data_IF_704052098111
#
_entry.id   IF_704052098111
#
_cell.length_a   1.000
_cell.length_b   1.000
_cell.length_c   1.000
_cell.angle_alpha   90.00
_cell.angle_beta   90.00
_cell.angle_gamma   90.00
#
_symmetry.space_group_name_H-M   'P 1'
#
loop_
_entity.id
_entity.type
_entity.pdbx_description
1 polymer ?
#
# COMPACT_ATOMS: atom_id res chain seq x y z
N UNK A 1 7.03 1.38 4.18
CA UNK A 1 5.53 2.06 2.64
C UNK A 1 4.38 1.38 3.52
N UNK A 2 4.34 0.01 3.67
CA UNK A 2 2.37 -0.07 4.09
C UNK A 2 2.56 0.83 5.27
N UNK A 3 2.73 1.31 6.08
CA UNK A 3 2.09 1.90 7.50
C UNK A 3 1.89 3.55 7.20
N UNK A 4 2.46 4.14 5.98
CA UNK A 4 2.08 5.30 5.02
C UNK A 4 1.19 4.96 4.47
N UNK A 5 0.81 3.63 3.60
CA UNK A 5 -0.26 3.86 2.86
C UNK A 5 -1.79 3.63 4.13
N UNK A 6 -0.91 3.04 4.67
CA UNK A 6 -2.59 2.85 6.13
C UNK A 6 -3.00 3.78 6.54
N UNK A 7 -2.42 5.09 6.61
CA UNK A 7 -2.50 6.44 7.33
C UNK A 7 -3.74 7.06 6.60
N UNK A 8 -2.58 7.16 5.36
CA UNK A 8 -3.62 7.96 4.08
C UNK A 8 -4.73 7.24 3.84
N UNK A 9 -5.28 5.91 3.68
CA UNK A 9 -6.65 5.47 3.60
C UNK A 9 -6.82 5.55 4.90
N UNK A 10 -6.67 5.85 6.16
CA UNK A 10 -7.90 6.13 7.11
C UNK A 10 -8.28 7.24 7.61
N UNK A 11 -7.37 8.18 6.96
CA UNK A 11 -7.63 10.03 6.61
C UNK A 11 -8.89 10.07 5.56
N UNK A 12 -8.79 9.47 4.67
CA UNK A 12 -9.86 9.08 3.22
C UNK A 12 -11.05 8.51 3.96
N UNK A 13 -11.56 8.08 4.85
CA UNK A 13 -12.43 7.28 5.33
C UNK A 13 -13.07 7.86 6.45
N UNK A 14 -12.85 9.32 6.97
CA UNK A 14 -13.09 10.25 7.70
C UNK A 14 -13.41 9.18 9.02
N UNK A 15 -12.47 8.65 9.56
CA UNK A 15 -12.62 7.16 10.66
C UNK A 15 -12.86 8.50 12.06
N UNK A 16 -12.82 9.29 12.03
CA UNK A 16 -12.63 10.41 13.38
C UNK A 16 -13.82 9.56 14.53
N UNK A 17 -14.79 9.12 14.36
CA UNK A 17 -16.36 9.04 15.18
C UNK A 17 -16.45 7.38 15.15
N UNK A 18 -15.70 6.81 16.56
CA UNK A 18 -15.16 5.40 16.49
C UNK A 18 -15.00 5.27 17.79
N UNK A 19 -15.46 4.11 19.03
CA UNK A 19 -14.93 4.38 20.17
C UNK A 19 -13.96 2.94 20.10
N UNK A 20 -12.55 3.94 19.49
CA UNK A 20 -11.59 2.12 18.74
C UNK A 20 -10.93 1.80 20.01
N UNK A 21 -11.35 0.51 20.40
CA UNK A 21 -10.31 -0.71 21.20
C UNK A 21 -9.46 -1.08 20.30
N UNK A 22 -7.80 -1.18 20.94
CA UNK A 22 -6.90 -2.08 20.24
C UNK A 22 -6.88 -3.31 21.25
N UNK A 23 -6.51 -3.96 20.42
CA UNK A 23 -6.41 -5.73 20.95
C UNK A 23 -4.67 -5.90 20.34
N UNK A 24 -4.13 -6.74 20.89
CA UNK A 24 -3.41 -7.18 20.72
C UNK A 24 -3.45 -8.96 20.36
N UNK A 25 -3.13 -8.97 18.88
CA UNK A 25 -3.18 -10.95 18.58
C UNK A 25 -1.97 -11.65 19.09
N UNK A 26 -1.76 -12.67 19.47
CA UNK A 26 -0.78 -13.45 20.02
C UNK A 26 -0.46 -14.06 18.41
N UNK A 27 1.01 -13.49 18.18
CA UNK A 27 1.58 -14.61 17.16
C UNK A 27 3.11 -14.70 17.38
N UNK A 28 3.92 -15.43 16.63
CA UNK A 28 5.15 -15.61 16.81
C UNK A 28 5.82 -14.66 17.13
N UNK A 29 6.75 -14.58 17.99
CA UNK A 29 8.48 -13.72 17.63
C UNK A 29 9.46 -13.60 16.51
N UNK A 30 9.47 -12.55 15.80
CA UNK A 30 10.49 -12.58 15.01
C UNK A 30 11.74 -12.70 15.70
N UNK A 31 13.17 -13.51 14.83
CA UNK A 31 14.21 -13.92 15.33
C UNK A 31 15.38 -12.84 15.19
N UNK A 32 14.89 -12.06 13.81
CA UNK A 32 16.11 -11.55 13.16
C UNK A 32 15.49 -9.81 12.84
N UNK A 33 16.87 -8.72 12.79
CA UNK A 33 16.20 -7.81 12.22
C UNK A 33 15.66 -7.05 10.97
N UNK A 34 15.23 -8.47 10.01
CA UNK A 34 14.96 -8.09 8.29
C UNK A 34 13.99 -8.66 8.32
N UNK A 35 12.96 -9.54 8.90
CA UNK A 35 12.05 -10.27 9.10
C UNK A 35 10.43 -9.55 8.89
N UNK A 36 10.83 -8.75 9.43
CA UNK A 36 9.19 -7.48 9.45
C UNK A 36 8.36 -6.99 8.88
N UNK A 37 9.05 -6.98 7.89
CA UNK A 37 8.42 -6.92 6.21
C UNK A 37 7.35 -8.29 5.88
N UNK A 38 8.36 -9.08 5.69
CA UNK A 38 7.55 -10.53 5.50
C UNK A 38 6.40 -10.93 6.56
N UNK A 39 6.85 -10.78 7.72
CA UNK A 39 5.55 -11.23 8.83
C UNK A 39 4.50 -10.50 8.63
N UNK A 40 4.96 -9.27 8.67
CA UNK A 40 3.61 -8.76 8.31
C UNK A 40 2.67 -8.66 7.61
N UNK A 41 3.07 -9.05 5.96
CA UNK A 41 2.66 -9.72 4.97
C UNK A 41 1.75 -10.83 5.01
N UNK A 42 2.20 -11.99 5.76
CA UNK A 42 1.48 -13.28 6.03
C UNK A 42 1.02 -13.11 7.13
N UNK A 43 1.01 -12.37 8.24
CA UNK A 43 0.00 -12.16 9.59
C UNK A 43 -1.18 -11.65 8.69
N UNK A 44 -1.57 -10.15 7.97
CA UNK A 44 -2.60 -9.84 7.38
C UNK A 44 -2.88 -10.86 6.64
N UNK A 45 -2.40 -11.37 5.44
CA UNK A 45 -2.82 -12.95 5.04
C UNK A 45 -3.77 -13.47 5.79
N UNK A 46 -3.24 -14.21 7.00
CA UNK A 46 -4.05 -15.31 7.65
C UNK A 46 -4.65 -14.57 8.12
N UNK A 47 -4.77 -13.44 9.06
CA UNK A 47 -5.45 -12.62 9.62
C UNK A 47 -7.05 -12.26 8.87
N UNK A 48 -7.01 -12.07 7.41
CA UNK A 48 -7.92 -12.50 6.65
C UNK A 48 -8.54 -13.73 6.50
N UNK A 49 -7.60 -14.40 6.37
CA UNK A 49 -8.27 -16.10 5.77
C UNK A 49 -9.41 -16.47 6.79
N UNK A 50 -8.64 -16.79 8.20
CA UNK A 50 -8.85 -17.16 9.02
C UNK A 50 -8.67 -16.60 10.81
N UNK A 51 -8.39 -15.35 10.78
CA UNK A 51 -8.92 -14.16 11.67
C UNK A 51 -7.85 -14.73 13.11
N UNK A 52 -6.34 -15.50 12.68
CA UNK A 52 -5.40 -15.93 14.14
C UNK A 52 -4.21 -15.49 12.72
N UNK A 53 -3.18 -15.32 13.73
CA UNK A 53 -1.50 -15.44 13.39
C UNK A 53 -0.75 -16.27 14.00
N UNK A 54 -1.17 -17.08 14.90
CA UNK A 54 -0.79 -18.26 15.63
C UNK A 54 -0.14 -19.37 14.35
N UNK A 55 -0.08 -19.25 13.59
CA UNK A 55 0.03 -20.24 12.36
C UNK A 55 0.96 -20.27 11.50
N UNK A 56 1.27 -18.85 11.56
CA UNK A 56 2.40 -18.07 10.90
C UNK A 56 3.73 -18.33 11.54
N UNK A 57 4.58 -19.19 10.83
CA UNK A 57 5.92 -19.61 11.07
C UNK A 57 6.80 -18.55 10.93
N UNK A 58 7.95 -18.31 12.40
CA UNK A 58 9.24 -17.12 12.14
C UNK A 58 10.24 -18.05 11.76
N UNK A 59 9.87 -19.27 11.37
CA UNK A 59 11.60 -19.75 11.07
C UNK A 59 12.16 -19.61 9.64
N UNK A 60 13.69 -19.25 10.23
CA UNK A 60 14.30 -18.74 9.10
C UNK A 60 14.39 -19.19 7.57
N UNK A 61 14.29 -20.72 7.54
CA UNK A 61 13.64 -21.21 6.41
C UNK A 61 12.15 -21.04 5.88
N UNK A 62 11.05 -20.95 6.14
CA UNK A 62 10.27 -20.37 6.49
C UNK A 62 9.81 -19.00 5.72
N UNK A 63 10.86 -17.77 5.96
CA UNK A 63 11.11 -16.66 5.68
C UNK A 63 11.69 -16.65 4.34
N UNK A 64 12.88 -17.14 4.13
CA UNK A 64 13.23 -17.56 2.60
C UNK A 64 12.32 -17.93 1.72
N UNK A 65 11.36 -18.78 2.15
CA UNK A 65 10.14 -19.26 0.93
C UNK A 65 9.06 -18.21 1.05
N UNK A 66 8.83 -17.53 2.01
CA UNK A 66 7.88 -16.06 2.06
C UNK A 66 8.15 -15.10 1.04
N UNK A 67 10.05 -14.80 1.48
CA UNK A 67 10.39 -14.11 0.46
C UNK A 67 9.93 -14.30 -0.92
N UNK A 68 10.76 -15.14 -1.49
CA UNK A 68 10.44 -16.16 -2.57
C UNK A 68 9.12 -16.30 -3.32
N UNK A 69 7.68 -16.23 -2.54
CA UNK A 69 6.88 -16.41 -2.93
C UNK A 69 6.41 -15.14 -2.75
N UNK A 70 6.29 -13.86 -2.30
CA UNK A 70 5.90 -12.75 -2.08
C UNK A 70 6.48 -11.75 -3.08
N UNK A 71 7.91 -12.05 -3.50
CA UNK A 71 8.50 -11.53 -4.66
C UNK A 71 7.53 -11.82 -6.13
N UNK A 72 7.38 -13.37 -6.27
CA UNK A 72 6.99 -14.38 -7.21
C UNK A 72 5.73 -13.23 -7.38
N UNK A 73 4.64 -13.48 -6.47
CA UNK A 73 3.49 -12.38 -6.98
C UNK A 73 3.25 -11.03 -7.15
N UNK A 74 4.16 -10.41 -6.77
CA UNK A 74 4.71 -8.75 -6.99
C UNK A 74 4.71 -8.77 -8.27
N UNK A 75 5.61 -9.74 -9.07
CA UNK A 75 6.66 -9.59 -10.71
C UNK A 75 4.77 -10.41 -11.17
N UNK A 76 4.16 -10.97 -10.66
CA UNK A 76 3.17 -11.57 -11.48
C UNK A 76 2.11 -9.93 -11.67
N UNK A 77 1.92 -9.89 -10.55
CA UNK A 77 0.76 -8.57 -10.52
C UNK A 77 1.40 -7.15 -10.45
N UNK A 78 2.62 -6.88 -11.55
CA UNK A 78 2.91 -5.91 -12.01
C UNK A 78 2.19 -4.86 -12.89
N UNK A 79 1.23 -5.72 -13.64
CA UNK A 79 0.31 -5.35 -14.67
C UNK A 79 -0.28 -4.32 -13.91
N UNK A 80 -0.50 -3.20 -14.75
CA UNK A 80 -1.16 -1.93 -14.30
C UNK A 80 -1.29 -0.87 -13.16
N UNK A 81 0.15 -1.21 -12.79
CA UNK A 81 0.74 0.26 -11.69
C UNK A 81 0.88 1.44 -12.38
N UNK A 82 1.08 1.02 -13.31
CA UNK A 82 1.09 2.72 -14.11
C UNK A 82 -0.05 3.63 -14.12
N UNK A 83 -1.64 2.80 -13.76
CA UNK A 83 -3.30 3.17 -14.46
C UNK A 83 -3.29 3.83 -12.70
N UNK A 84 -2.44 3.44 -11.31
CA UNK A 84 -2.91 4.40 -10.56
C UNK A 84 -2.27 5.74 -10.26
N UNK A 85 -3.01 6.46 -10.40
CA UNK A 85 -2.38 7.74 -9.29
C UNK A 85 -1.21 7.73 -8.04
N UNK A 86 -0.16 8.41 -9.04
CA UNK A 86 1.10 8.43 -8.27
C UNK A 86 1.11 8.76 -6.62
N UNK A 87 0.29 10.24 -6.37
CA UNK A 87 -0.33 10.91 -5.69
C UNK A 87 -0.85 9.93 -4.36
N UNK A 88 -2.12 9.55 -4.55
CA UNK A 88 -2.57 8.67 -3.80
C UNK A 88 -3.07 7.23 -3.87
N UNK A 89 -2.20 6.68 -4.99
CA UNK A 89 -1.83 5.33 -5.25
C UNK A 89 -3.13 4.76 -5.35
N UNK A 90 -4.21 5.52 -5.75
CA UNK A 90 -5.69 4.74 -6.10
C UNK A 90 -5.97 4.93 -7.50
N UNK A 91 -6.63 3.91 -8.06
CA UNK A 91 -7.27 3.73 -9.68
C UNK A 91 -8.26 5.17 -9.87
N UNK A 92 -9.44 5.19 -8.66
CA UNK A 92 -10.09 6.06 -8.27
C UNK A 92 -10.17 7.00 -7.42
N UNK A 93 -10.23 8.33 -7.87
CA UNK A 93 -10.21 9.76 -6.59
C UNK A 93 -11.87 9.26 -5.75
N UNK A 94 -13.01 9.06 -6.57
CA UNK A 94 -13.90 8.77 -5.60
C UNK A 94 -14.60 7.72 -6.02
N UNK A 95 -15.21 7.15 -5.46
CA UNK A 95 -15.97 5.85 -5.78
C UNK A 95 -17.05 6.06 -6.46
N UNK A 96 -17.84 7.27 -6.36
CA UNK A 96 -18.86 7.78 -6.90
C UNK A 96 -19.34 8.08 -8.66
N UNK A 97 -17.74 8.09 -8.76
CA UNK A 97 -17.12 8.81 -10.34
C UNK A 97 -17.19 7.72 -11.30
N UNK A 98 -17.90 7.56 -12.10
CA UNK A 98 -17.86 6.42 -13.48
C UNK A 98 -16.22 7.16 -14.32
N UNK A 99 -16.34 8.53 -14.53
CA UNK A 99 -15.10 9.31 -15.07
C UNK A 99 -14.05 9.56 -14.60
N UNK A 100 -12.60 8.79 -13.97
CA UNK A 100 -11.70 9.52 -13.78
C UNK A 100 -10.66 10.39 -14.35
N UNK A 101 -10.78 11.93 -14.34
CA UNK A 101 -9.70 12.86 -14.72
C UNK A 101 -8.04 12.53 -14.60
N UNK A 102 -7.37 12.41 -14.91
CA UNK A 102 -6.02 11.89 -14.64
C UNK A 102 -4.77 13.22 -15.73
N UNK A 103 -4.19 13.59 -14.89
CA UNK A 103 -3.05 14.36 -16.06
C UNK A 103 -1.75 13.73 -15.59
N UNK A 104 -0.88 13.63 -16.65
CA UNK A 104 0.50 12.92 -17.07
C UNK A 104 1.78 14.15 -16.22
N UNK A 105 2.30 13.52 -15.56
CA UNK A 105 3.97 14.59 -15.41
C UNK A 105 4.44 14.96 -16.56
N UNK A 106 4.79 16.64 -16.64
CA UNK A 106 5.59 17.12 -18.06
C UNK A 106 7.17 15.85 -17.54
N UNK A 107 7.27 15.48 -17.05
CA UNK A 107 8.73 15.03 -16.51
C UNK A 107 8.95 13.31 -16.69
N UNK A 108 7.73 12.56 -16.40
CA UNK A 108 7.85 11.32 -16.49
C UNK A 108 6.66 10.91 -16.68
N UNK A 109 6.61 9.57 -17.34
CA UNK A 109 5.15 8.94 -17.85
C UNK A 109 4.12 8.80 -16.60
N UNK A 110 4.16 9.05 -15.07
CA UNK A 110 3.00 8.67 -14.28
C UNK A 110 2.61 9.43 -14.35
N UNK A 111 0.90 9.21 -14.16
CA UNK A 111 -0.12 10.13 -14.02
C UNK A 111 -1.06 10.25 -12.84
N UNK A 112 -1.17 11.09 -12.72
CA UNK A 112 -1.89 11.81 -11.24
C UNK A 112 -3.71 12.24 -11.45
N UNK A 113 -4.39 11.59 -10.21
CA UNK A 113 -5.89 12.19 -10.46
C UNK A 113 -5.73 14.01 -10.60
N UNK A 114 -6.54 14.66 -11.47
CA UNK A 114 -6.82 15.87 -10.98
C UNK A 114 -7.00 16.70 -9.88
N UNK A 115 -7.74 15.92 -8.89
CA UNK A 115 -7.70 16.49 -7.76
C UNK A 115 -6.85 16.03 -6.81
N UNK A 116 -5.85 15.31 -7.35
CA UNK A 116 -4.60 14.92 -6.39
C UNK A 116 -3.82 15.75 -6.59
N UNK A 117 -3.60 16.77 -7.62
CA UNK A 117 -2.67 17.22 -8.63
C UNK A 117 -2.43 18.97 -7.57
N UNK A 118 -1.45 18.99 -7.13
CA UNK A 118 -1.04 20.70 -6.58
C UNK A 118 -0.53 21.26 -7.14
N UNK A 119 -0.70 22.41 -7.05
CA UNK A 119 0.04 24.00 -8.14
C UNK A 119 0.34 23.61 -9.34
N UNK A 120 -0.80 23.60 -10.03
CA UNK A 120 -0.79 23.71 -11.54
C UNK A 120 -0.41 25.27 -11.72
N UNK A 121 0.55 25.67 -12.51
CA UNK A 121 1.04 26.79 -13.11
C UNK A 121 1.07 26.55 -14.61
N UNK A 122 2.42 26.32 -15.89
CA UNK A 122 2.23 25.76 -16.76
C UNK A 122 3.26 24.53 -17.28
N UNK A 123 3.85 23.66 -16.22
CA UNK A 123 3.63 22.38 -16.56
C UNK A 123 3.58 21.87 -15.09
N UNK A 124 3.15 20.74 -15.07
CA UNK A 124 2.98 19.61 -14.31
C UNK A 124 3.84 18.76 -13.72
N UNK A 125 4.64 18.76 -12.73
CA UNK A 125 5.75 18.16 -11.50
C UNK A 125 4.86 17.11 -10.89
N UNK A 126 4.98 15.77 -10.79
CA UNK A 126 4.16 15.00 -10.02
C UNK A 126 5.46 15.06 -8.84
N UNK A 127 4.52 14.85 -7.60
CA UNK A 127 5.55 14.49 -6.43
C UNK A 127 6.73 13.55 -6.18
N UNK A 128 6.60 12.46 -7.05
CA UNK A 128 8.07 11.94 -7.10
C UNK A 128 8.75 12.73 -7.56
N UNK A 129 8.65 13.42 -8.71
CA UNK A 129 9.53 14.17 -9.39
C UNK A 129 10.20 15.92 -8.52
N UNK A 130 9.00 15.91 -7.71
CA UNK A 130 9.71 17.13 -6.78
C UNK A 130 10.66 16.80 -5.98
N UNK A 131 10.40 15.42 -5.58
CA UNK A 131 11.73 14.86 -4.26
C UNK A 131 13.04 14.73 -5.08
N UNK A 132 13.25 14.72 -6.48
CA UNK A 132 14.55 14.57 -6.88
C UNK A 132 14.87 16.44 -7.39
#
# INVERSE_FOLDING_TARGET
VFMLLHRDFLRAKDARQGSWKVKTLPHGLQPDASSCGVLILRFAESFLQVGDLQSVSTAPAQMFQDRMDIATKLLQCKDKVEDYCVSCNMLHYDTCKDIIEMIQCDFCPRWTHKECATHFVDLFKCKKCELQ
#
